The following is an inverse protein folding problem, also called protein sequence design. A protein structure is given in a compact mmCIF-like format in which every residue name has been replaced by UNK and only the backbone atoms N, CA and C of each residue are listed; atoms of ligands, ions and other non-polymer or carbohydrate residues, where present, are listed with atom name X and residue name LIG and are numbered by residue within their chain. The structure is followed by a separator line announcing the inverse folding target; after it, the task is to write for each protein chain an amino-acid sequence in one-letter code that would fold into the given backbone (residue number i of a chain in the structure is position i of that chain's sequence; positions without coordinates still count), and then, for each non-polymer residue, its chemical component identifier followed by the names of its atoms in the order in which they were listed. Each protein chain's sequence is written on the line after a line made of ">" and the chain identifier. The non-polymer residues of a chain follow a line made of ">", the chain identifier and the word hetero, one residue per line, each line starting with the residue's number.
data_IF_122193046803
#
_entry.id   IF_122193046803
#
_cell.length_a   1.000
_cell.length_b   1.000
_cell.length_c   1.000
_cell.angle_alpha   90.00
_cell.angle_beta   90.00
_cell.angle_gamma   90.00
#
_symmetry.space_group_name_H-M   'P 1'
#
loop_
_entity.id
_entity.type
_entity.pdbx_description
1 polymer ?
#
# COMPACT_ATOMS: atom_id res chain seq x y z
N UNK A 1 22.89 7.08 10.84
CA UNK A 1 22.19 5.87 10.84
C UNK A 1 22.18 5.30 9.96
N UNK A 2 22.03 5.73 8.51
CA UNK A 2 22.45 4.58 7.34
C UNK A 2 23.80 4.50 6.57
N UNK A 3 24.69 5.54 6.87
CA UNK A 3 26.07 5.82 6.54
C UNK A 3 26.78 4.92 7.02
N UNK A 4 26.68 4.89 8.37
CA UNK A 4 27.55 3.84 9.10
C UNK A 4 27.24 2.14 8.99
N UNK A 5 25.67 1.96 8.37
CA UNK A 5 25.22 0.85 7.87
C UNK A 5 25.78 0.64 6.48
N UNK A 6 26.33 1.66 5.61
CA UNK A 6 26.56 1.49 4.13
C UNK A 6 28.23 1.03 4.24
N UNK A 7 29.09 1.66 5.52
CA UNK A 7 30.25 1.28 5.98
C UNK A 7 30.26 0.10 6.07
N UNK A 8 29.94 -0.68 6.28
CA UNK A 8 29.29 -2.14 6.68
C UNK A 8 29.70 -2.35 8.44
N UNK A 9 29.23 -1.32 9.14
CA UNK A 9 28.69 -1.64 10.42
C UNK A 9 27.74 -2.64 11.38
N UNK A 10 28.39 -3.35 12.20
CA UNK A 10 27.15 -4.40 12.80
C UNK A 10 25.69 -3.15 13.30
N UNK A 11 24.81 -3.66 12.89
CA UNK A 11 22.91 -3.41 13.76
C UNK A 11 23.62 -3.09 15.15
N UNK A 12 24.17 -3.86 15.81
CA UNK A 12 24.49 -3.81 17.47
C UNK A 12 25.53 -2.49 17.96
N UNK A 13 25.88 -2.21 17.02
CA UNK A 13 26.84 -0.93 17.03
C UNK A 13 26.34 -0.07 17.01
N UNK A 14 25.71 0.07 16.06
CA UNK A 14 24.65 1.38 15.46
C UNK A 14 23.47 1.53 16.04
N UNK A 15 22.79 0.48 17.06
CA UNK A 15 21.89 0.67 18.05
C UNK A 15 22.26 1.48 18.84
N UNK A 16 23.84 0.76 19.41
CA UNK A 16 24.33 1.27 20.95
C UNK A 16 24.44 2.58 20.89
N UNK A 17 25.50 3.42 19.58
CA UNK A 17 25.62 4.62 19.42
C UNK A 17 24.36 5.25 19.14
N UNK A 18 23.06 4.95 18.90
CA UNK A 18 22.06 5.55 18.59
C UNK A 18 20.93 5.60 19.59
N UNK A 19 21.12 4.45 20.84
CA UNK A 19 20.19 4.47 21.79
C UNK A 19 19.02 4.11 21.19
N UNK A 20 18.98 3.56 20.27
CA UNK A 20 17.53 2.57 19.91
C UNK A 20 17.80 1.54 19.74
N UNK A 21 15.73 0.90 19.93
CA UNK A 21 16.62 -0.68 19.84
C UNK A 21 16.64 -1.40 18.53
N UNK A 22 17.46 -2.33 18.20
CA UNK A 22 18.16 -3.34 17.31
C UNK A 22 17.47 -3.51 16.27
N UNK A 23 15.72 -3.53 16.34
CA UNK A 23 14.79 -4.07 15.60
C UNK A 23 14.17 -2.59 14.74
N UNK A 24 14.44 -1.34 15.07
CA UNK A 24 14.72 -0.24 14.05
C UNK A 24 15.72 -0.16 13.37
N UNK A 25 17.14 -0.44 13.53
CA UNK A 25 18.06 -0.46 12.78
C UNK A 25 17.97 -1.60 11.72
N UNK A 26 17.45 -2.35 12.10
CA UNK A 26 17.57 -3.25 11.24
C UNK A 26 16.40 -3.37 10.20
N UNK A 27 15.28 -2.59 10.52
CA UNK A 27 14.32 -2.29 9.43
C UNK A 27 14.49 -1.14 8.53
N UNK A 28 15.44 -0.42 9.13
CA UNK A 28 16.04 0.85 8.13
C UNK A 28 17.08 0.23 6.99
N UNK A 29 17.92 -0.98 7.96
CA UNK A 29 18.79 -1.16 7.02
C UNK A 29 18.14 -1.97 5.60
N UNK A 30 17.33 -3.04 6.10
CA UNK A 30 16.39 -3.59 5.11
C UNK A 30 15.43 -2.25 4.19
N UNK A 31 15.18 -1.21 4.67
CA UNK A 31 14.29 -0.03 3.70
C UNK A 31 15.35 0.24 2.73
N UNK A 32 16.04 0.53 3.30
CA UNK A 32 17.58 1.03 2.30
C UNK A 32 17.98 0.32 1.65
N UNK A 33 17.85 -0.90 1.97
CA UNK A 33 18.50 -1.98 0.77
C UNK A 33 17.27 -2.05 -0.21
N UNK A 34 16.02 -1.99 0.14
CA UNK A 34 15.02 -2.16 -1.01
C UNK A 34 14.81 -0.64 -2.02
N UNK A 35 15.01 0.15 -1.25
CA UNK A 35 14.39 1.23 -1.93
C UNK A 35 15.33 2.69 -2.26
N UNK A 36 16.62 2.11 -2.00
CA UNK A 36 17.94 3.36 -1.64
C UNK A 36 17.14 4.27 -0.66
N UNK A 37 16.26 3.94 -0.03
CA UNK A 37 15.74 5.28 1.36
C UNK A 37 15.35 4.91 2.36
N UNK A 38 15.97 5.32 3.74
CA UNK A 38 15.27 4.43 4.71
C UNK A 38 14.28 5.79 5.28
N UNK A 39 13.21 6.37 4.48
CA UNK A 39 12.49 7.46 4.69
C UNK A 39 10.86 7.42 5.18
N UNK A 40 10.31 7.11 6.12
CA UNK A 40 8.69 6.32 6.72
C UNK A 40 8.42 6.65 5.22
N UNK A 41 7.62 5.29 5.04
CA UNK A 41 6.89 5.44 3.59
C UNK A 41 5.17 5.77 4.29
N UNK A 42 4.76 7.06 3.62
CA UNK A 42 3.78 7.17 4.42
C UNK A 42 2.73 5.98 3.55
N UNK A 43 1.74 5.88 4.43
CA UNK A 43 0.63 4.51 4.25
C UNK A 43 0.00 5.09 2.87
N UNK A 44 0.32 4.33 1.58
CA UNK A 44 -0.51 4.41 0.48
C UNK A 44 -1.33 2.93 0.47
N UNK A 45 -2.65 3.19 0.49
CA UNK A 45 -3.61 2.33 0.07
C UNK A 45 -3.32 1.76 -1.74
N UNK A 46 -4.26 0.54 -1.75
CA UNK A 46 -4.46 0.51 -3.14
C UNK A 46 -5.01 1.10 -3.86
N UNK A 47 -4.63 1.71 -4.96
CA UNK A 47 -5.05 2.50 -5.92
C UNK A 47 -6.48 2.04 -6.13
N UNK A 48 -7.76 2.84 -5.80
CA UNK A 48 -8.83 3.17 -6.04
C UNK A 48 -9.67 2.58 -7.59
N UNK A 49 -9.47 0.92 -7.77
CA UNK A 49 -9.93 1.20 -9.27
C UNK A 49 -11.25 1.62 -9.34
N UNK A 50 -12.14 1.36 -8.72
CA UNK A 50 -13.52 1.66 -8.94
C UNK A 50 -13.71 3.67 -7.95
N UNK A 51 -14.19 4.13 -9.09
CA UNK A 51 -14.75 5.26 -9.03
C UNK A 51 -15.69 5.77 -7.95
N UNK A 52 -16.12 6.78 -7.96
CA UNK A 52 -17.50 7.09 -7.16
C UNK A 52 -18.54 6.99 -8.14
N UNK A 53 -18.47 7.17 -9.51
CA UNK A 53 -19.83 7.08 -10.16
C UNK A 53 -19.67 5.56 -10.29
N UNK A 54 -18.72 4.94 -10.15
CA UNK A 54 -19.11 3.20 -10.10
C UNK A 54 -19.61 2.65 -9.11
N UNK A 55 -19.40 2.86 -8.22
CA UNK A 55 -20.09 2.75 -6.61
C UNK A 55 -21.29 3.40 -6.80
N UNK A 56 -21.90 4.20 -7.22
CA UNK A 56 -23.62 4.84 -7.31
C UNK A 56 -23.72 4.23 -8.40
N UNK A 57 -23.13 3.46 -9.45
CA UNK A 57 -23.94 3.03 -10.70
C UNK A 57 -23.97 1.50 -9.82
N UNK A 58 -23.82 0.96 -9.30
CA UNK A 58 -23.59 -0.11 -8.66
C UNK A 58 -24.77 -0.51 -7.92
N UNK A 59 -24.47 0.68 -6.79
CA UNK A 59 -25.45 0.44 -5.90
C UNK A 59 -27.21 0.80 -6.42
N UNK A 60 -27.32 1.86 -7.34
CA UNK A 60 -28.35 1.90 -7.81
C UNK A 60 -29.39 0.83 -8.66
N UNK A 61 -28.24 0.32 -9.46
CA UNK A 61 -28.66 -1.11 -10.11
C UNK A 61 -29.05 -2.60 -8.80
N UNK A 62 -28.29 -2.45 -8.13
CA UNK A 62 -28.62 -3.56 -6.63
C UNK A 62 -29.82 -3.07 -5.80
N UNK A 63 -29.96 -2.00 -5.93
CA UNK A 63 -31.67 -1.51 -5.41
C UNK A 63 -32.79 -1.69 -6.42
N UNK A 64 -32.53 -1.80 -8.03
CA UNK A 64 -33.11 -1.97 -8.79
C UNK A 64 -33.82 -3.08 -8.94
N UNK A 65 -32.46 -4.45 -8.92
CA UNK A 65 -32.72 -5.44 -9.51
C UNK A 65 -32.40 -6.50 -8.19
N UNK A 66 -33.43 -6.32 -7.25
CA UNK A 66 -33.10 -7.35 -5.88
C UNK A 66 -32.45 -8.81 -5.97
N UNK A 67 -32.68 -9.69 -7.22
CA UNK A 67 -32.51 -10.88 -7.19
C UNK A 67 -31.14 -11.07 -8.81
N UNK A 68 -30.72 -9.43 -8.57
CA UNK A 68 -29.39 -9.59 -10.01
C UNK A 68 -28.40 -10.10 -9.33
N UNK A 69 -27.19 -10.48 -10.04
CA UNK A 69 -25.94 -11.28 -9.05
C UNK A 69 -24.97 -9.71 -9.32
N UNK A 70 -23.86 -9.56 -8.36
CA UNK A 70 -23.19 -8.86 -8.28
C UNK A 70 -22.20 -8.94 -9.92
N UNK A 71 -21.99 -10.43 -10.48
CA UNK A 71 -21.65 -10.47 -11.77
C UNK A 71 -22.15 -9.54 -12.89
N UNK A 72 -23.25 -9.45 -12.65
CA UNK A 72 -24.18 -9.30 -13.66
C UNK A 72 -24.20 -7.55 -13.72
N UNK A 73 -24.06 -7.07 -12.60
CA UNK A 73 -24.28 -5.26 -12.13
C UNK A 73 -22.26 -5.00 -12.85
N UNK A 74 -21.20 -5.79 -12.38
CA UNK A 74 -20.24 -5.50 -12.58
C UNK A 74 -20.17 -5.96 -14.18
N UNK A 75 -20.75 -6.69 -15.02
CA UNK A 75 -20.92 -6.63 -16.43
C UNK A 75 -21.30 -5.23 -17.35
N UNK A 76 -22.47 -4.84 -16.62
CA UNK A 76 -23.18 -3.70 -16.71
C UNK A 76 -22.84 -2.52 -16.52
N UNK A 77 -21.37 -2.30 -15.67
CA UNK A 77 -20.74 -1.35 -15.65
C UNK A 77 -19.91 -1.39 -16.43
N UNK A 78 -19.15 -2.33 -16.51
CA UNK A 78 -18.21 -2.29 -17.88
C UNK A 78 -18.02 -2.33 -18.88
N UNK A 79 -19.99 -2.21 -19.98
CA UNK A 79 -20.41 -2.16 -21.05
C UNK A 79 -20.95 -0.42 -20.72
N UNK A 80 -21.04 -0.09 -19.98
CA UNK A 80 -21.97 1.35 -19.90
C UNK A 80 -20.59 2.23 -19.81
N UNK A 81 -19.23 1.80 -18.83
CA UNK A 81 -18.63 2.48 -19.20
C UNK A 81 -17.38 2.55 -19.72
N UNK A 82 -17.26 1.68 -20.75
CA UNK A 82 -16.51 1.25 -21.93
C UNK A 82 -15.04 0.64 -21.20
N UNK A 83 -14.95 0.01 -20.18
CA UNK A 83 -13.80 -0.97 -19.42
C UNK A 83 -13.92 -2.26 -20.11
#
# INVERSE_FOLDING_TARGET
>A
MIAKLEEGRTVTSVAAEFGINKSVVSRARKAFQTTGTAVRKVGGGRPKTTTAGDVRYMILQAKRGRRQSASVIAQQLSTATGR
#
